data_IF_987531782085
#
_entry.id   IF_987531782085
#
_cell.length_a   1.000
_cell.length_b   1.000
_cell.length_c   1.000
_cell.angle_alpha   90.00
_cell.angle_beta   90.00
_cell.angle_gamma   90.00
#
_symmetry.space_group_name_H-M   'P 1'
#
loop_
_entity.id
_entity.type
_entity.pdbx_description
1 polymer ?
#
# COMPACT_ATOMS: atom_id res chain seq x y z
N UNK A 1 4.51 9.37 -14.49
CA UNK A 1 3.92 8.77 -13.51
C UNK A 1 5.03 9.24 -12.15
N UNK A 2 4.51 10.46 -11.55
CA UNK A 2 5.52 10.96 -10.46
C UNK A 2 4.75 11.16 -9.19
N UNK A 3 3.75 10.05 -9.03
CA UNK A 3 3.03 10.49 -7.53
C UNK A 3 2.89 8.62 -7.02
N UNK A 4 3.67 8.67 -6.18
CA UNK A 4 4.09 6.95 -5.62
C UNK A 4 2.91 6.83 -4.45
N UNK A 5 2.28 6.58 -5.01
CA UNK A 5 0.67 5.97 -4.48
C UNK A 5 1.17 4.63 -4.04
N UNK A 6 1.95 4.39 -3.46
CA UNK A 6 2.31 3.47 -2.37
C UNK A 6 1.04 2.76 -1.37
N UNK A 7 -0.46 2.70 -1.86
CA UNK A 7 -1.37 2.21 -1.62
C UNK A 7 -0.82 0.78 -0.46
N UNK A 8 -0.54 0.88 0.88
CA UNK A 8 -0.69 -0.23 1.68
C UNK A 8 -1.80 -1.19 1.17
N UNK A 9 -2.04 -2.35 1.16
CA UNK A 9 -3.23 -3.11 0.57
C UNK A 9 -4.11 -3.11 2.11
N UNK A 10 -5.13 -3.67 1.92
CA UNK A 10 -6.10 -3.06 2.93
C UNK A 10 -5.86 -3.90 4.24
N UNK A 11 -5.04 -5.12 4.03
CA UNK A 11 -4.64 -5.91 5.13
C UNK A 11 -3.49 -4.79 5.73
N UNK A 12 -2.61 -4.61 5.09
CA UNK A 12 -1.67 -3.42 5.31
C UNK A 12 -2.05 -2.63 6.03
N UNK A 13 -3.18 -1.65 5.36
CA UNK A 13 -3.65 -0.60 6.34
C UNK A 13 -3.92 -1.02 7.60
N UNK A 14 -4.66 -2.17 7.68
CA UNK A 14 -5.36 -2.42 9.05
C UNK A 14 -4.69 -2.95 9.80
N UNK A 15 -2.93 -3.25 10.04
CA UNK A 15 -2.12 -3.45 10.42
C UNK A 15 -1.37 -2.12 11.10
N UNK A 16 -1.69 -1.57 10.18
CA UNK A 16 -0.90 -0.35 10.23
C UNK A 16 -1.49 0.34 11.55
N UNK A 17 -2.79 0.88 10.99
CA UNK A 17 -3.88 1.47 11.99
C UNK A 17 -3.98 0.36 13.40
N UNK A 18 -4.10 -0.82 13.57
CA UNK A 18 -3.73 -1.74 14.49
C UNK A 18 -3.00 -1.03 16.00
N UNK A 19 -1.64 -1.24 15.00
CA UNK A 19 -0.11 -0.34 15.93
C UNK A 19 -0.35 1.00 16.39
N UNK A 20 -0.95 1.94 15.37
CA UNK A 20 -0.85 3.01 15.53
C UNK A 20 -1.78 3.40 16.67
N UNK A 21 -2.79 2.78 16.81
CA UNK A 21 -4.16 2.89 17.86
C UNK A 21 -2.72 2.49 19.01
N UNK A 22 -2.64 1.49 18.99
CA UNK A 22 -1.68 0.53 20.30
C UNK A 22 -1.10 1.28 21.06
N UNK A 23 0.25 2.41 19.73
CA UNK A 23 0.76 3.29 20.30
C UNK A 23 0.21 4.48 21.16
N UNK A 24 -0.96 4.70 20.58
CA UNK A 24 -1.40 6.32 21.22
C UNK A 24 -2.32 5.92 22.28
N UNK A 25 -2.39 4.19 22.40
CA UNK A 25 -3.23 3.95 23.47
C UNK A 25 -1.74 4.45 25.00
N UNK A 26 -0.79 3.64 24.18
CA UNK A 26 0.45 3.74 25.20
C UNK A 26 0.82 5.04 25.38
N UNK A 27 0.77 6.08 24.79
CA UNK A 27 1.76 7.39 24.58
C UNK A 27 -0.14 8.20 25.97
N UNK A 28 -0.95 8.10 25.28
CA UNK A 28 -2.02 8.33 26.34
C UNK A 28 -2.09 8.41 28.21
N UNK A 29 -1.65 6.42 27.60
CA UNK A 29 -1.42 6.01 29.23
C UNK A 29 -0.38 6.74 30.19
N UNK A 30 0.61 7.19 28.93
CA UNK A 30 2.14 8.04 29.83
C UNK A 30 1.47 9.06 30.32
N UNK A 31 0.76 10.13 29.55
CA UNK A 31 0.57 11.18 29.85
C UNK A 31 -0.36 10.81 31.09
N UNK A 32 -1.25 10.56 31.31
CA UNK A 32 -2.03 10.33 32.47
C UNK A 32 -1.92 9.93 33.45
N UNK A 33 -0.47 9.16 33.64
CA UNK A 33 0.78 8.86 35.05
C UNK A 33 1.31 10.02 34.94
N UNK A 34 1.08 11.36 34.26
CA UNK A 34 2.44 12.38 34.43
C UNK A 34 3.98 11.97 34.25
N UNK A 35 3.85 11.12 33.41
CA UNK A 35 5.03 10.78 33.15
C UNK A 35 5.93 11.85 31.89
N UNK A 36 6.43 12.69 32.40
CA UNK A 36 7.61 13.55 31.09
C UNK A 36 8.00 12.72 30.36
N UNK A 37 8.20 13.14 29.20
CA UNK A 37 9.13 12.25 28.05
C UNK A 37 9.33 13.06 26.86
N UNK A 38 10.62 13.33 26.55
CA UNK A 38 11.21 14.08 25.43
C UNK A 38 10.88 13.44 24.51
N UNK A 39 11.05 13.95 22.75
CA UNK A 39 11.12 13.48 21.46
C UNK A 39 11.94 12.40 21.47
N UNK A 40 13.15 12.16 21.93
CA UNK A 40 14.01 11.33 21.80
C UNK A 40 13.95 9.86 22.55
N UNK A 41 12.75 10.17 24.28
CA UNK A 41 12.47 8.86 24.46
C UNK A 41 11.50 7.70 24.00
N UNK A 42 10.40 9.15 23.29
CA UNK A 42 9.58 8.50 22.31
C UNK A 42 9.83 7.99 21.50
N UNK A 43 11.03 8.22 20.45
CA UNK A 43 11.72 7.65 19.74
C UNK A 43 11.94 6.28 20.47
N UNK A 44 12.56 6.11 21.53
CA UNK A 44 13.07 4.66 21.73
C UNK A 44 11.79 3.80 22.29
N UNK A 45 11.29 4.78 23.24
CA UNK A 45 9.82 3.67 23.07
C UNK A 45 9.11 2.82 21.77
N UNK A 46 9.05 4.08 20.89
CA UNK A 46 8.65 3.89 19.68
C UNK A 46 9.39 2.48 18.91
N UNK A 47 10.73 2.22 19.06
CA UNK A 47 11.28 1.41 18.65
C UNK A 47 11.03 0.24 19.34
N UNK A 48 11.25 0.70 21.06
CA UNK A 48 11.21 -1.23 21.72
C UNK A 48 9.90 -1.49 21.01
N UNK A 49 8.41 -0.39 20.98
CA UNK A 49 6.85 -0.77 21.13
C UNK A 49 7.56 -2.28 19.67
N UNK A 50 8.00 -1.44 18.17
CA UNK A 50 7.52 -2.20 17.43
C UNK A 50 8.34 -3.48 17.53
N UNK A 51 9.29 -3.35 18.55
CA UNK A 51 10.08 -4.57 18.41
C UNK A 51 9.72 -5.54 19.02
N UNK A 52 8.99 -5.48 20.13
CA UNK A 52 7.94 -6.09 20.60
C UNK A 52 6.52 -7.16 19.93
N UNK A 53 6.17 -5.69 18.83
CA UNK A 53 5.08 -6.50 18.20
C UNK A 53 5.42 -7.07 16.86
N UNK A 54 7.00 -7.94 16.82
CA UNK A 54 7.10 -8.40 16.08
C UNK A 54 7.75 -7.67 14.76
N UNK A 55 8.04 -5.94 14.29
CA UNK A 55 8.53 -4.85 13.92
C UNK A 55 9.88 -5.17 13.75
N UNK A 56 10.27 -5.05 12.08
CA UNK A 56 11.59 -4.43 12.41
C UNK A 56 11.75 -3.22 12.00
N UNK A 57 13.16 -2.63 12.86
CA UNK A 57 13.38 -1.25 13.18
C UNK A 57 13.85 -1.01 12.02
N UNK A 58 14.03 0.31 11.02
CA UNK A 58 14.63 0.83 9.77
C UNK A 58 15.77 1.14 10.18
N UNK A 59 17.18 0.45 10.45
CA UNK A 59 18.28 0.82 10.81
C UNK A 59 18.62 2.18 9.81
N UNK A 60 18.52 1.80 8.43
CA UNK A 60 19.34 2.70 7.56
C UNK A 60 18.00 3.27 6.21
N UNK A 61 18.57 3.83 5.46
CA UNK A 61 17.99 4.56 4.22
C UNK A 61 17.75 3.33 3.13
N UNK A 62 18.34 2.27 3.28
CA UNK A 62 18.26 0.94 2.59
C UNK A 62 19.31 1.33 1.22
N UNK A 63 19.92 0.46 0.58
CA UNK A 63 21.01 0.57 -0.79
C UNK A 63 20.41 1.07 -1.69
N UNK A 64 19.10 1.01 -1.90
CA UNK A 64 18.75 1.13 -3.11
C UNK A 64 18.10 3.03 -3.57
N UNK A 65 18.61 3.70 -4.14
CA UNK A 65 18.27 5.09 -4.31
C UNK A 65 17.26 4.99 -4.86
N UNK A 66 15.96 5.97 -4.27
CA UNK A 66 15.06 6.30 -5.44
C UNK A 66 14.70 6.12 -7.22
N UNK A 67 16.06 6.65 -7.56
CA UNK A 67 15.85 6.74 -8.72
C UNK A 67 16.31 4.99 -9.47
N UNK A 68 17.25 4.70 -8.99
CA UNK A 68 16.87 3.32 -8.92
C UNK A 68 15.81 2.47 -8.85
N UNK A 69 15.12 2.56 -7.99
CA UNK A 69 13.85 2.26 -7.21
C UNK A 69 12.83 2.46 -8.88
N UNK A 70 12.96 3.65 -9.00
CA UNK A 70 12.09 4.24 -10.25
C UNK A 70 12.43 3.29 -11.68
N UNK A 71 13.20 3.08 -11.76
CA UNK A 71 13.64 2.79 -13.26
C UNK A 71 12.88 1.02 -12.99
N UNK A 72 13.38 0.34 -11.96
CA UNK A 72 12.73 -0.84 -11.36
C UNK A 72 11.16 -0.77 -11.33
N UNK A 73 10.62 0.11 -10.74
CA UNK A 73 9.33 0.27 -10.89
C UNK A 73 8.63 0.03 -12.36
N UNK A 74 8.99 1.04 -13.48
CA UNK A 74 9.06 1.29 -14.67
C UNK A 74 8.97 0.17 -15.54
N UNK A 75 10.12 -0.53 -15.13
CA UNK A 75 10.55 -1.96 -15.91
C UNK A 75 9.22 -2.96 -15.71
N UNK A 76 8.84 -3.21 -14.79
CA UNK A 76 7.87 -4.43 -13.69
C UNK A 76 6.69 -4.13 -14.66
N UNK A 77 6.20 -2.31 -14.99
CA UNK A 77 5.10 -1.94 -15.30
C UNK A 77 4.96 -2.07 -16.62
N UNK A 78 6.58 -1.90 -17.56
CA UNK A 78 5.75 -2.31 -18.77
C UNK A 78 5.84 -3.43 -19.15
N UNK A 79 6.23 -4.41 -18.03
CA UNK A 79 5.63 -5.91 -18.68
C UNK A 79 4.24 -5.75 -17.97
N UNK A 80 3.47 -5.88 -17.15
CA UNK A 80 2.46 -5.53 -16.71
C UNK A 80 1.29 -4.79 -17.48
N UNK A 81 1.79 -3.84 -18.60
CA UNK A 81 1.06 -3.12 -19.35
C UNK A 81 0.58 -4.55 -20.74
N UNK A 82 1.83 -4.76 -20.89
CA UNK A 82 1.69 -6.43 -22.26
C UNK A 82 0.41 -7.11 -21.63
N UNK A 83 0.34 -7.47 -20.73
CA UNK A 83 -0.71 -8.11 -19.79
C UNK A 83 -1.85 -7.68 -19.99
N UNK A 84 -1.84 -6.37 -19.50
CA UNK A 84 -2.85 -5.59 -19.54
C UNK A 84 -3.78 -5.13 -20.76
N UNK A 85 -2.86 -5.23 -21.64
CA UNK A 85 -3.51 -4.59 -22.80
C UNK A 85 -4.06 -5.74 -23.60
N UNK A 86 -3.54 -6.91 -23.68
CA UNK A 86 -4.32 -8.21 -23.92
C UNK A 86 -5.50 -8.81 -23.05
N UNK A 87 -5.67 -8.43 -22.02
CA UNK A 87 -6.90 -8.49 -21.20
C UNK A 87 -7.38 -7.73 -21.26
N UNK A 88 -7.76 -6.16 -22.30
CA UNK A 88 -8.38 -4.91 -21.65
C UNK A 88 -9.51 -5.73 -23.27
N UNK A 89 -10.39 -5.20 -22.69
CA UNK A 89 -12.03 -5.49 -23.46
C UNK A 89 -12.69 -4.24 -23.14
N UNK A 90 -12.46 -2.99 -24.35
CA UNK A 90 -13.18 -1.80 -24.05
C UNK A 90 -14.58 -2.18 -23.95
N UNK A 91 -15.71 -0.95 -23.24
CA UNK A 91 -16.71 -1.04 -23.02
C UNK A 91 -17.33 -0.92 -24.25
N UNK A 92 -16.74 -0.30 -26.02
CA UNK A 92 -17.14 -0.36 -26.99
C UNK A 92 -17.37 -2.18 -27.12
N UNK A 93 -16.07 -2.94 -27.42
CA UNK A 93 -15.90 -4.35 -27.75
C UNK A 93 -16.75 -4.78 -26.48
N UNK A 94 -17.21 -4.37 -25.40
CA UNK A 94 -18.58 -5.04 -24.53
C UNK A 94 -20.13 -5.10 -25.35
N UNK A 95 -20.14 -3.80 -25.88
CA UNK A 95 -21.45 -3.08 -26.30
C UNK A 95 -21.43 -3.92 -27.65
N UNK A 96 -21.03 -3.59 -28.57
CA UNK A 96 -20.12 -4.84 -29.51
C UNK A 96 -20.96 -6.27 -29.99
N UNK A 97 -20.32 -6.78 -28.62
CA UNK A 97 -20.92 -8.32 -28.30
C UNK A 97 -21.91 -8.53 -27.84
N UNK A 98 -23.00 -7.04 -27.01
CA UNK A 98 -23.78 -7.21 -26.85
C UNK A 98 -24.77 -7.52 -27.71
N UNK A 99 -24.98 -6.60 -28.88
CA UNK A 99 -25.60 -6.44 -29.64
C UNK A 99 -25.04 -7.55 -30.98
N UNK A 100 -24.61 -8.46 -31.40
CA UNK A 100 -24.41 -9.52 -31.74
C UNK A 100 -25.08 -10.53 -31.19
N UNK A 101 -24.93 -10.44 -29.69
CA UNK A 101 -25.74 -11.56 -28.92
C UNK A 101 -27.56 -11.29 -29.53
N UNK A 102 -28.13 -10.26 -29.33
CA UNK A 102 -29.36 -9.88 -29.90
C UNK A 102 -29.84 -10.20 -30.92
N UNK A 103 -28.83 -10.06 -31.76
CA UNK A 103 -29.12 -10.17 -33.54
C UNK A 103 -29.24 -11.65 -33.80
N UNK A 104 -28.15 -12.73 -33.09
CA UNK A 104 -28.49 -13.66 -33.17
C UNK A 104 -29.40 -14.92 -32.24
N UNK A 105 -30.28 -13.92 -31.43
CA UNK A 105 -30.93 -14.44 -30.97
C UNK A 105 -32.62 -14.23 -31.71
N UNK A 106 -32.22 -12.91 -32.67
CA UNK A 106 -33.65 -12.87 -33.25
C UNK A 106 -34.01 -13.76 -34.37
N UNK A 107 -32.74 -14.26 -35.16
CA UNK A 107 -33.10 -15.46 -36.62
C UNK A 107 -33.27 -16.68 -35.75
N UNK A 108 -34.38 -16.59 -35.02
CA UNK A 108 -34.90 -18.03 -34.44
C UNK A 108 -36.50 -17.86 -34.29
#
# INVERSE_FOLDING_TARGET
>A
MDIAKNYLNEKELKDLNRIVTMYLDYAELQAENHNAMTMKDWVEKLNAFLQFNGKEILHNAGKISAGVAKELAYKEYDKFKVKQDKLYKSDFDNFLNETRMIENGSDK
#
